data_IF_094394135548
#
_entry.id   IF_094394135548
#
_cell.length_a   1.000
_cell.length_b   1.000
_cell.length_c   1.000
_cell.angle_alpha   90.00
_cell.angle_beta   90.00
_cell.angle_gamma   90.00
#
_symmetry.space_group_name_H-M   'P 1'
#
loop_
_entity.id
_entity.type
_entity.pdbx_description
1 polymer ?
#
# COMPACT_ATOMS: atom_id res chain seq x y z
N UNK A 1 6.63 -5.41 -13.81
CA UNK A 1 6.60 -6.25 -12.35
C UNK A 1 5.55 -7.19 -11.93
N UNK A 2 4.36 -6.60 -11.87
CA UNK A 2 2.97 -7.20 -11.68
C UNK A 2 3.02 -8.73 -12.70
N UNK A 3 3.37 -8.40 -13.81
CA UNK A 3 2.56 -9.26 -14.61
C UNK A 3 3.53 -10.50 -14.84
N UNK A 4 4.87 -10.77 -14.37
CA UNK A 4 5.63 -11.79 -13.39
C UNK A 4 5.05 -12.36 -12.92
N UNK A 5 3.71 -11.90 -12.31
CA UNK A 5 3.46 -12.74 -11.37
C UNK A 5 1.92 -12.79 -11.66
N UNK A 6 1.66 -13.14 -12.91
CA UNK A 6 0.35 -13.99 -13.41
C UNK A 6 0.34 -15.66 -14.12
N UNK A 7 -0.57 -15.97 -13.73
CA UNK A 7 -1.38 -16.08 -12.61
C UNK A 7 -1.25 -15.41 -11.06
N UNK A 8 -2.33 -15.19 -10.55
CA UNK A 8 -1.74 -15.32 -8.74
C UNK A 8 -1.95 -16.63 -8.36
N UNK A 9 -1.14 -17.27 -7.58
CA UNK A 9 -1.19 -18.57 -6.91
C UNK A 9 -0.69 -18.27 -5.59
N UNK A 10 -0.84 -19.58 -4.79
CA UNK A 10 -0.16 -19.29 -3.39
C UNK A 10 1.27 -18.78 -3.23
N UNK A 11 2.27 -19.69 -4.34
CA UNK A 11 3.29 -19.68 -4.00
C UNK A 11 4.12 -18.13 -4.83
N UNK A 12 3.01 -17.34 -5.21
CA UNK A 12 3.85 -15.75 -5.47
C UNK A 12 2.78 -15.17 -4.71
N UNK A 13 2.12 -15.05 -3.87
CA UNK A 13 1.21 -14.30 -3.01
C UNK A 13 2.16 -13.18 -2.22
N UNK A 14 3.21 -13.50 -1.51
CA UNK A 14 3.97 -13.24 -0.59
C UNK A 14 4.91 -12.23 -1.54
N UNK A 15 4.65 -12.30 -2.51
CA UNK A 15 6.08 -11.52 -4.32
C UNK A 15 4.94 -10.23 -4.56
N UNK A 16 3.71 -11.10 -5.11
CA UNK A 16 2.75 -10.08 -5.53
C UNK A 16 1.97 -9.03 -4.07
N UNK A 17 2.23 -9.28 -2.82
CA UNK A 17 1.87 -8.29 -2.13
C UNK A 17 2.89 -7.50 -2.01
N UNK A 18 4.41 -8.01 -1.60
CA UNK A 18 5.11 -6.86 -1.83
C UNK A 18 5.91 -6.11 -2.92
N UNK A 19 4.84 -6.55 -4.25
CA UNK A 19 5.07 -5.55 -5.33
C UNK A 19 4.01 -4.34 -5.39
N UNK A 20 2.96 -4.61 -4.75
CA UNK A 20 1.97 -3.75 -4.60
C UNK A 20 2.47 -3.06 -3.57
N UNK A 21 3.03 -3.38 -2.37
CA UNK A 21 3.52 -2.30 -1.15
C UNK A 21 4.45 -1.25 -1.73
N UNK A 22 5.56 -1.87 -2.63
CA UNK A 22 6.49 -1.05 -3.31
C UNK A 22 6.05 0.04 -4.36
N UNK A 23 5.10 -0.35 -5.08
CA UNK A 23 4.14 0.50 -5.92
C UNK A 23 4.01 1.70 -5.18
N UNK A 24 2.89 1.12 -3.94
CA UNK A 24 2.41 2.03 -3.26
C UNK A 24 3.15 3.43 -2.60
N UNK A 25 3.99 2.66 -1.99
CA UNK A 25 5.58 4.15 -1.80
C UNK A 25 5.70 4.63 -2.30
N UNK A 26 5.98 4.31 -3.60
CA UNK A 26 6.96 5.01 -4.60
C UNK A 26 5.08 6.33 -5.36
N UNK A 27 4.14 5.73 -5.80
CA UNK A 27 3.10 6.49 -5.19
C UNK A 27 3.37 7.80 -4.12
N UNK A 28 3.26 7.14 -3.30
CA UNK A 28 3.16 8.33 -1.38
C UNK A 28 4.45 9.29 -1.88
N UNK A 29 5.76 8.37 -2.08
CA UNK A 29 6.85 9.64 -2.33
C UNK A 29 6.52 10.78 -3.78
N UNK A 30 5.38 10.61 -4.54
CA UNK A 30 5.28 11.38 -5.16
C UNK A 30 4.06 11.97 -5.01
N UNK A 31 3.39 12.00 -3.48
CA UNK A 31 2.57 12.72 -3.21
C UNK A 31 1.10 12.11 -3.64
N UNK A 32 1.19 11.27 -4.73
CA UNK A 32 -0.15 10.44 -5.22
C UNK A 32 -1.02 9.30 -4.30
N UNK A 33 -1.12 9.84 -3.12
CA UNK A 33 -2.12 9.27 -1.96
C UNK A 33 -2.93 8.66 -2.16
N UNK A 34 -3.92 9.08 -3.00
CA UNK A 34 -4.85 8.17 -3.18
C UNK A 34 -4.46 6.52 -4.14
N UNK A 35 -4.09 7.05 -5.29
CA UNK A 35 -2.96 5.92 -5.89
C UNK A 35 -2.58 4.46 -4.68
N UNK A 36 -1.63 5.34 -4.25
CA UNK A 36 -0.76 4.86 -3.16
C UNK A 36 -1.61 3.85 -2.53
N UNK A 37 -2.57 4.66 -1.52
CA UNK A 37 -3.83 3.45 -0.92
C UNK A 37 -4.23 2.37 -1.65
N UNK A 38 -4.62 2.53 -2.54
CA UNK A 38 -5.15 1.66 -3.58
C UNK A 38 -4.10 0.72 -3.72
N UNK A 39 -3.07 0.43 -3.65
CA UNK A 39 -2.02 -0.14 -3.74
C UNK A 39 -1.80 -1.16 -2.34
N UNK A 40 -1.77 -0.27 -1.35
CA UNK A 40 -1.70 -0.86 0.24
C UNK A 40 -2.89 -1.80 0.24
N UNK A 41 -4.11 -1.36 -0.41
CA UNK A 41 -4.70 -2.04 -0.13
C UNK A 41 -4.93 -3.23 -1.36
N UNK A 42 -4.75 -3.17 -2.54
CA UNK A 42 -4.65 -4.54 -2.85
C UNK A 42 -3.32 -5.72 -2.41
N UNK A 43 -1.92 -4.77 -1.56
CA UNK A 43 -1.31 -6.08 -0.66
C UNK A 43 -1.88 -6.25 0.12
N UNK A 44 -3.02 -5.51 1.47
CA UNK A 44 -3.89 -6.48 2.23
C UNK A 44 -4.96 -6.88 2.17
N UNK A 45 -5.56 -7.23 0.32
CA UNK A 45 -6.18 -8.12 0.15
C UNK A 45 -5.79 -10.03 -0.29
N UNK A 46 -4.12 -9.42 -0.39
CA UNK A 46 -3.06 -10.78 0.08
C UNK A 46 -2.93 -11.49 1.07
N UNK A 47 -2.81 -10.57 1.72
CA UNK A 47 -2.07 -10.71 3.04
C UNK A 47 -3.32 -9.96 4.13
N UNK A 48 -4.26 -10.35 4.89
CA UNK A 48 -5.52 -9.30 5.36
C UNK A 48 -4.71 -8.73 7.02
N UNK A 49 -3.58 -10.02 7.29
CA UNK A 49 -3.04 -9.84 8.60
C UNK A 49 -1.64 -9.30 8.95
N UNK A 50 -1.39 -8.63 7.62
CA UNK A 50 -0.19 -7.55 7.53
C UNK A 50 -0.40 -6.42 8.55
N UNK A 51 -0.35 -6.73 9.58
CA UNK A 51 0.21 -5.41 10.54
C UNK A 51 0.82 -4.46 10.33
N UNK A 52 2.27 -4.19 9.11
CA UNK A 52 2.66 -3.17 8.86
C UNK A 52 2.44 -2.29 7.79
N UNK A 53 1.54 -3.48 6.96
CA UNK A 53 1.02 -2.82 5.89
C UNK A 53 -0.63 -2.02 5.89
N UNK A 54 -1.20 -2.48 6.87
CA UNK A 54 -2.55 -2.14 7.84
C UNK A 54 -1.96 -0.78 8.63
N UNK A 55 -1.40 -0.79 9.75
CA UNK A 55 -0.87 0.77 9.61
C UNK A 55 -0.44 1.81 8.45
N UNK A 56 0.37 1.41 7.96
CA UNK A 56 0.84 2.33 7.12
C UNK A 56 -0.37 2.55 5.89
N UNK A 57 -1.10 1.89 5.77
CA UNK A 57 -2.61 2.28 4.77
C UNK A 57 -3.27 3.19 5.72
N UNK A 58 -3.18 3.04 7.06
CA UNK A 58 -3.84 3.81 7.90
C UNK A 58 -3.33 5.56 8.07
N UNK A 59 -2.03 5.53 7.87
CA UNK A 59 -1.30 6.71 7.76
C UNK A 59 -1.57 7.30 6.41
N UNK A 60 -1.32 7.08 5.40
CA UNK A 60 -1.90 7.14 4.12
C UNK A 60 -3.31 8.01 3.99
N UNK A 61 -4.09 6.71 4.88
CA UNK A 61 -5.80 7.68 4.91
C UNK A 61 -5.87 9.16 5.65
N UNK A 62 -4.79 9.03 7.10
CA UNK A 62 -4.79 10.11 7.48
C UNK A 62 -4.82 11.31 6.40
N UNK A 63 -3.46 11.13 5.86
CA UNK A 63 -3.13 12.29 4.62
C UNK A 63 -3.73 12.92 4.21
N UNK A 64 -4.98 11.32 3.31
CA UNK A 64 -5.78 11.91 2.29
C UNK A 64 -7.06 12.93 2.61
N UNK A 65 -7.15 12.54 4.01
CA UNK A 65 -8.17 13.09 5.30
C UNK A 65 -8.10 14.52 5.88
N UNK A 66 -6.46 15.04 5.13
CA UNK A 66 -5.92 16.06 5.94
C UNK A 66 -5.67 16.13 7.34
N UNK A 67 -5.98 14.84 8.51
CA UNK A 67 -5.43 14.84 9.63
C UNK A 67 -3.92 14.84 9.71
N UNK A 68 -3.20 14.47 9.40
CA UNK A 68 -1.65 14.14 9.49
C UNK A 68 -0.94 15.34 9.16
N UNK A 69 -1.89 16.89 9.17
CA UNK A 69 -1.00 17.62 9.14
C UNK A 69 -1.06 18.86 10.19
N UNK A 70 -1.63 18.18 11.33
CA UNK A 70 -1.34 18.78 12.56
C UNK A 70 -0.82 18.37 13.29
N UNK A 71 0.74 18.77 13.26
CA UNK A 71 1.74 18.92 13.72
C UNK A 71 1.89 20.61 14.00
N UNK A 72 1.80 20.65 15.34
CA UNK A 72 1.44 21.94 15.94
C UNK A 72 3.13 22.78 15.80
N UNK A 73 3.40 23.59 15.44
CA UNK A 73 4.55 24.61 15.50
C UNK A 73 5.40 24.50 16.96
#
# INVERSE_FOLDING_TARGET
ALELLTPPVSGNANARMKAHVRRGTAFCQLELYVEGLQDYEAALKIDPANTVVQNDAEKIRNIIQGTALKSHD
#
